data_IF_497319818443
#
_entry.id   IF_497319818443
#
_cell.length_a   1.000
_cell.length_b   1.000
_cell.length_c   1.000
_cell.angle_alpha   90.00
_cell.angle_beta   90.00
_cell.angle_gamma   90.00
#
_symmetry.space_group_name_H-M   'P 1'
#
loop_
_entity.id
_entity.type
_entity.pdbx_description
1 polymer ?
#
# COMPACT_ATOMS: atom_id res chain seq x y z
N UNK A 1 18.28 27.04 -41.75
CA UNK A 1 17.09 27.88 -41.01
C UNK A 1 16.22 26.91 -40.92
N UNK A 2 15.39 25.89 -39.99
CA UNK A 2 15.68 26.24 -38.29
C UNK A 2 14.95 24.98 -37.84
N UNK A 3 15.76 23.77 -37.57
CA UNK A 3 15.64 22.95 -36.70
C UNK A 3 14.45 22.88 -35.43
N UNK A 4 12.97 23.01 -35.85
CA UNK A 4 12.40 22.92 -34.92
C UNK A 4 12.14 22.06 -33.84
N UNK A 5 13.19 22.42 -32.84
CA UNK A 5 13.41 21.58 -31.80
C UNK A 5 11.87 21.48 -30.95
N UNK A 6 11.28 20.64 -31.08
CA UNK A 6 10.04 19.67 -29.92
C UNK A 6 10.76 20.19 -28.06
N UNK A 7 10.12 20.85 -27.73
CA UNK A 7 10.64 20.75 -26.16
C UNK A 7 10.65 19.35 -25.76
N UNK A 8 11.83 18.71 -25.48
CA UNK A 8 12.02 17.67 -24.54
C UNK A 8 11.18 18.10 -23.41
N UNK A 9 10.05 17.06 -23.17
CA UNK A 9 9.50 16.65 -22.28
C UNK A 9 10.71 16.68 -21.23
N UNK A 10 10.43 17.52 -20.01
CA UNK A 10 11.17 17.52 -18.92
C UNK A 10 11.39 15.73 -18.38
N UNK A 11 11.63 15.10 -18.19
CA UNK A 11 11.87 13.88 -18.42
C UNK A 11 12.01 14.02 -16.12
N UNK A 12 10.71 14.02 -15.81
CA UNK A 12 11.31 14.27 -14.39
C UNK A 12 12.30 12.96 -13.96
N UNK A 13 13.68 13.36 -13.90
CA UNK A 13 14.65 12.35 -13.13
C UNK A 13 14.73 12.46 -11.71
N UNK A 14 14.15 11.16 -11.45
CA UNK A 14 14.60 10.40 -10.00
C UNK A 14 15.47 9.60 -10.17
N UNK A 15 16.43 9.86 -8.57
CA UNK A 15 17.06 8.91 -8.34
C UNK A 15 17.00 8.40 -6.84
N UNK A 16 18.04 6.94 -7.08
CA UNK A 16 17.08 6.81 -5.66
C UNK A 16 19.18 6.05 -5.51
N UNK A 17 19.28 7.05 -4.01
CA UNK A 17 20.86 6.54 -3.49
C UNK A 17 20.58 5.33 -2.45
N UNK A 18 21.41 4.21 -2.71
CA UNK A 18 21.69 3.09 -2.20
C UNK A 18 22.42 2.92 -0.66
N UNK A 19 21.66 2.83 0.91
CA UNK A 19 22.73 3.09 1.64
C UNK A 19 22.50 1.47 2.60
N UNK A 20 23.51 1.21 2.79
CA UNK A 20 24.25 -0.35 3.73
C UNK A 20 23.77 -0.23 5.09
N UNK A 21 23.29 -0.96 5.63
CA UNK A 21 23.04 -1.05 6.97
C UNK A 21 23.87 -0.49 8.41
N UNK A 22 25.31 0.12 7.83
CA UNK A 22 25.93 1.16 8.45
C UNK A 22 26.02 2.66 7.83
N UNK A 23 24.97 2.49 6.91
CA UNK A 23 24.99 3.69 6.10
C UNK A 23 26.11 4.26 5.15
N UNK A 24 26.68 3.18 4.90
CA UNK A 24 27.86 2.98 3.93
C UNK A 24 26.84 3.59 2.71
N UNK A 25 27.85 4.24 1.55
CA UNK A 25 26.86 4.54 0.23
C UNK A 25 27.59 3.54 -0.47
N UNK A 26 26.36 2.77 -1.47
CA UNK A 26 26.75 1.62 -1.69
C UNK A 26 26.35 1.77 -3.37
N UNK A 27 25.47 2.13 -3.70
CA UNK A 27 24.98 2.58 -5.44
C UNK A 27 24.29 3.74 -5.13
N UNK A 28 23.78 4.39 -6.61
CA UNK A 28 22.64 5.63 -6.93
C UNK A 28 22.76 5.19 -8.28
N UNK A 29 21.41 4.92 -8.37
CA UNK A 29 20.62 4.62 -9.90
C UNK A 29 20.03 5.78 -9.65
N UNK A 30 19.87 6.45 -11.20
CA UNK A 30 18.50 7.06 -12.32
C UNK A 30 17.66 5.73 -12.10
N UNK A 31 16.54 6.52 -11.56
CA UNK A 31 15.24 5.55 -12.02
C UNK A 31 14.26 6.08 -13.45
N UNK A 32 14.81 4.77 -14.35
CA UNK A 32 13.80 4.99 -15.41
C UNK A 32 13.38 3.90 -15.81
N UNK A 33 12.04 4.51 -17.20
CA UNK A 33 10.82 3.68 -17.26
C UNK A 33 9.77 3.54 -16.36
N UNK A 34 9.26 2.41 -16.43
CA UNK A 34 7.78 2.47 -15.70
C UNK A 34 8.13 1.62 -14.72
N UNK A 35 8.83 1.18 -13.70
CA UNK A 35 9.41 -0.07 -12.85
C UNK A 35 10.58 -0.54 -12.83
N UNK A 36 11.03 -0.32 -11.25
CA UNK A 36 12.65 -1.09 -10.82
C UNK A 36 12.31 -1.70 -10.16
N UNK A 37 12.56 -3.29 -10.11
CA UNK A 37 12.67 -4.06 -8.79
C UNK A 37 14.23 -3.88 -7.84
N UNK A 38 13.31 -4.34 -6.66
CA UNK A 38 14.73 -4.25 -5.13
C UNK A 38 14.42 -5.54 -4.96
N UNK A 39 15.54 -6.04 -4.82
CA UNK A 39 15.50 -7.93 -4.18
C UNK A 39 16.70 -8.18 -3.81
N UNK A 40 17.09 -9.46 -3.40
CA UNK A 40 18.52 -9.61 -3.11
C UNK A 40 19.50 -9.81 -3.98
N UNK A 41 18.70 -10.62 -4.94
CA UNK A 41 19.60 -11.09 -6.33
C UNK A 41 20.08 -9.76 -7.19
N UNK A 42 21.52 -9.62 -7.48
CA UNK A 42 21.73 -8.64 -8.37
C UNK A 42 21.05 -8.99 -10.13
N UNK A 43 21.26 -10.54 -10.22
CA UNK A 43 21.10 -11.37 -12.11
C UNK A 43 19.64 -11.29 -11.79
N UNK A 44 18.07 -11.04 -10.38
CA UNK A 44 16.96 -10.81 -11.01
C UNK A 44 16.38 -9.67 -10.38
N UNK A 45 17.24 -8.57 -10.27
CA UNK A 45 16.70 -7.12 -9.49
C UNK A 45 17.54 -6.02 -10.28
N UNK A 46 16.80 -4.92 -10.74
CA UNK A 46 17.35 -3.34 -11.06
C UNK A 46 18.36 -2.75 -9.53
N UNK A 47 17.96 -3.20 -8.52
CA UNK A 47 18.51 -3.18 -7.37
C UNK A 47 18.98 -4.10 -6.31
N UNK A 48 20.27 -4.57 -6.42
CA UNK A 48 20.26 -5.54 -5.29
C UNK A 48 20.86 -5.32 -4.09
N UNK A 49 20.15 -5.96 -2.90
CA UNK A 49 20.75 -5.96 -1.34
C UNK A 49 21.75 -6.80 -0.83
N UNK A 50 23.02 -7.07 -1.32
CA UNK A 50 23.98 -8.10 -0.67
C UNK A 50 25.28 -7.55 -0.11
N UNK A 51 25.55 -7.59 0.69
CA UNK A 51 25.36 -9.06 1.55
C UNK A 51 24.17 -9.22 2.62
N UNK A 52 23.21 -9.98 2.46
CA UNK A 52 22.46 -10.13 3.38
C UNK A 52 22.45 -12.02 4.15
N UNK A 53 23.34 -11.32 4.87
CA UNK A 53 23.39 -12.60 5.57
C UNK A 53 22.26 -13.64 6.34
N UNK A 54 21.68 -12.53 6.92
CA UNK A 54 20.45 -13.56 7.44
C UNK A 54 19.60 -13.84 6.47
N UNK A 55 19.62 -13.68 5.29
CA UNK A 55 18.37 -13.74 3.96
C UNK A 55 17.08 -13.09 4.38
N UNK A 56 17.15 -11.62 4.94
CA UNK A 56 16.12 -11.18 5.30
C UNK A 56 15.32 -10.50 4.20
N UNK A 57 16.03 -10.41 2.86
CA UNK A 57 15.99 -9.79 1.57
C UNK A 57 14.89 -10.66 0.87
N UNK A 58 13.84 -10.29 0.42
CA UNK A 58 13.02 -11.79 -0.75
C UNK A 58 14.45 -11.50 -1.81
N UNK A 59 14.28 -12.70 -2.35
CA UNK A 59 15.48 -12.92 -3.68
C UNK A 59 15.04 -11.85 -4.95
N UNK A 60 13.60 -11.40 -4.93
CA UNK A 60 13.01 -11.32 -6.77
C UNK A 60 12.17 -10.33 -5.89
N UNK A 61 12.07 -9.20 -6.20
CA UNK A 61 11.28 -7.80 -6.73
C UNK A 61 10.64 -7.67 -4.83
N UNK A 62 11.94 -7.96 -4.08
CA UNK A 62 11.46 -7.61 -2.42
C UNK A 62 10.33 -6.14 -2.30
N UNK A 63 10.71 -5.60 -2.90
CA UNK A 63 10.01 -3.83 -3.43
C UNK A 63 10.22 -4.12 -4.87
N UNK A 64 9.17 -3.18 -5.38
CA UNK A 64 8.96 -2.33 -6.62
C UNK A 64 8.84 -1.17 -6.22
N UNK A 65 9.43 -0.17 -7.03
CA UNK A 65 9.36 1.07 -7.62
C UNK A 65 8.36 1.22 -8.62
N UNK A 66 7.50 2.01 -8.76
CA UNK A 66 6.79 2.15 -9.99
C UNK A 66 6.50 3.35 -10.36
N UNK A 67 6.57 3.55 -11.70
CA UNK A 67 5.91 4.91 -11.84
C UNK A 67 5.15 5.27 -12.97
N UNK A 68 3.74 6.02 -12.61
CA UNK A 68 2.36 6.39 -13.02
C UNK A 68 2.21 7.77 -12.50
N UNK A 69 1.77 8.65 -13.96
CA UNK A 69 1.67 10.13 -14.10
C UNK A 69 2.35 10.74 -13.88
N UNK A 70 3.80 10.39 -13.99
CA UNK A 70 4.85 11.45 -13.48
C UNK A 70 5.51 11.12 -12.43
N UNK A 71 4.39 10.50 -11.58
CA UNK A 71 5.22 10.04 -9.97
C UNK A 71 6.22 8.76 -9.69
N UNK A 72 6.63 8.85 -8.78
CA UNK A 72 7.01 7.03 -8.01
C UNK A 72 6.24 6.66 -7.18
N UNK A 73 6.27 5.17 -6.86
CA UNK A 73 5.30 4.72 -5.71
C UNK A 73 6.48 3.33 -5.54
N UNK A 74 6.00 3.39 -4.50
CA UNK A 74 6.57 2.24 -3.67
C UNK A 74 5.64 0.70 -3.50
N UNK A 75 5.79 -0.03 -3.96
CA UNK A 75 5.22 -1.11 -3.61
C UNK A 75 5.70 -2.34 -2.95
N UNK A 76 5.45 -3.08 -2.01
CA UNK A 76 5.89 -4.27 -0.76
C UNK A 76 5.43 -5.84 -1.36
N UNK A 77 6.27 -6.09 -1.85
CA UNK A 77 6.89 -7.41 -2.46
C UNK A 77 6.37 -8.85 -1.92
N UNK A 78 5.24 -8.34 -0.99
CA UNK A 78 4.62 -9.15 0.43
C UNK A 78 5.75 -10.37 1.08
N UNK A 79 6.79 -9.97 1.17
CA UNK A 79 7.79 -10.35 1.65
C UNK A 79 7.16 -10.54 3.50
N UNK A 80 7.92 -11.31 4.12
CA UNK A 80 7.76 -11.63 5.49
C UNK A 80 8.01 -10.26 6.73
N UNK A 81 9.45 -9.92 6.20
CA UNK A 81 9.55 -9.10 6.55
C UNK A 81 9.50 -7.64 6.39
N UNK A 82 8.85 -7.24 4.99
CA UNK A 82 8.52 -5.86 4.33
C UNK A 82 9.14 -5.01 4.17
N UNK A 83 8.53 -4.18 3.52
CA UNK A 83 9.61 -2.89 3.28
C UNK A 83 8.75 -1.67 3.91
N UNK A 84 9.59 -0.77 4.29
CA UNK A 84 9.06 0.52 5.22
C UNK A 84 9.35 1.58 4.59
N UNK A 85 8.64 2.64 4.53
CA UNK A 85 9.04 3.97 4.23
C UNK A 85 9.35 4.82 5.48
N UNK A 86 10.57 5.92 5.63
CA UNK A 86 10.92 6.38 6.38
C UNK A 86 10.72 8.07 5.65
N UNK A 87 9.68 8.74 6.48
CA UNK A 87 9.40 10.14 6.79
C UNK A 87 9.84 11.52 7.22
N UNK A 88 11.05 11.96 7.63
CA UNK A 88 11.65 12.69 8.74
C UNK A 88 11.56 11.70 10.09
N UNK A 89 11.06 11.27 11.36
CA UNK A 89 11.57 10.79 12.47
C UNK A 89 10.38 9.43 11.90
N UNK A 90 9.33 9.37 10.97
CA UNK A 90 8.02 8.44 11.04
C UNK A 90 8.43 7.47 10.02
N UNK A 91 8.52 6.13 11.16
CA UNK A 91 8.74 4.94 9.76
C UNK A 91 7.61 3.98 9.94
N UNK A 92 6.72 3.87 8.60
CA UNK A 92 5.55 3.71 8.20
C UNK A 92 5.99 2.36 7.58
N UNK A 93 5.09 1.01 7.68
CA UNK A 93 5.19 -0.09 7.06
C UNK A 93 4.17 0.30 5.43
N UNK A 94 4.93 0.12 4.26
CA UNK A 94 4.23 -0.12 2.94
C UNK A 94 3.51 -0.99 3.14
N UNK A 95 2.31 -0.92 3.25
CA UNK A 95 0.90 -1.86 3.01
C UNK A 95 0.19 -2.03 1.93
N UNK A 96 0.22 -0.67 1.20
CA UNK A 96 -0.69 -0.05 0.03
C UNK A 96 0.46 0.49 -0.89
N UNK A 97 0.46 0.26 -2.46
CA UNK A 97 1.07 1.52 -2.64
C UNK A 97 1.25 2.90 -2.33
N UNK A 98 2.37 3.29 -2.39
CA UNK A 98 2.63 4.44 -1.36
C UNK A 98 3.50 5.34 -2.66
N UNK A 99 2.90 6.68 -2.71
CA UNK A 99 3.98 7.74 -3.40
C UNK A 99 5.37 8.23 -2.65
N UNK A 100 6.07 8.04 -3.44
CA UNK A 100 7.32 8.53 -2.81
C UNK A 100 7.51 10.18 -2.93
N UNK A 101 8.21 10.74 -2.37
CA UNK A 101 8.35 12.01 -1.97
C UNK A 101 10.00 12.54 -2.20
N UNK A 102 10.45 13.67 -2.63
CA UNK A 102 11.59 13.96 -2.47
C UNK A 102 12.18 13.58 -0.85
N UNK A 103 13.29 13.26 -0.61
CA UNK A 103 13.59 12.87 0.90
C UNK A 103 13.16 11.61 1.24
N UNK A 104 12.18 10.61 0.84
CA UNK A 104 11.46 9.62 1.58
C UNK A 104 12.61 8.56 1.24
N UNK A 105 12.69 7.98 2.64
CA UNK A 105 13.86 6.89 2.64
C UNK A 105 13.07 5.78 2.22
N UNK A 106 13.08 4.52 1.46
CA UNK A 106 12.25 3.19 1.63
C UNK A 106 13.45 2.47 3.11
N UNK A 107 13.01 2.01 3.39
CA UNK A 107 13.82 0.87 4.58
C UNK A 107 13.31 -1.01 4.33
N UNK A 108 14.21 -1.45 3.71
CA UNK A 108 14.39 -2.54 3.75
C UNK A 108 15.97 -3.23 5.10
N UNK A 109 14.78 -4.12 6.11
CA UNK A 109 15.36 -4.77 6.68
C UNK A 109 16.68 -5.78 6.50
N UNK A 110 17.85 -5.44 6.90
CA UNK A 110 18.93 -6.10 6.57
C UNK A 110 19.57 -6.78 7.53
N UNK A 111 19.45 -6.86 8.74
CA UNK A 111 20.01 -7.42 9.93
C UNK A 111 18.61 -7.10 11.16
N UNK A 112 18.77 -7.89 12.28
CA UNK A 112 17.94 -8.11 13.91
C UNK A 112 19.28 -8.59 14.43
N UNK A 113 20.03 -7.30 15.26
CA UNK A 113 20.89 -7.99 16.40
C UNK A 113 20.06 -8.94 17.55
N UNK A 114 21.25 -9.62 18.36
CA UNK A 114 20.18 -10.41 19.32
C UNK A 114 19.56 -9.67 20.38
N UNK A 115 19.84 -8.19 20.66
CA UNK A 115 19.46 -7.51 21.53
C UNK A 115 17.67 -6.93 20.76
N UNK A 116 17.42 -7.54 19.79
CA UNK A 116 16.15 -6.94 18.45
C UNK A 116 16.47 -5.79 18.16
N UNK A 117 17.67 -4.70 18.20
CA UNK A 117 17.74 -3.63 17.10
C UNK A 117 17.81 -3.70 15.25
N UNK A 118 17.37 -3.13 14.91
CA UNK A 118 16.96 -3.69 13.61
C UNK A 118 18.31 -2.69 12.87
N UNK A 119 18.76 -3.25 11.77
CA UNK A 119 19.26 -2.38 10.96
C UNK A 119 18.81 -2.75 9.46
N UNK A 120 18.82 -1.07 8.36
CA UNK A 120 18.15 -1.49 7.81
C UNK A 120 18.69 -0.94 6.00
N UNK A 121 18.61 -1.78 4.97
CA UNK A 121 18.62 -1.05 3.60
C UNK A 121 17.97 0.49 3.39
N UNK A 122 18.82 1.34 3.18
CA UNK A 122 17.93 2.67 2.56
C UNK A 122 18.18 2.97 1.89
N UNK A 123 16.75 3.30 1.04
CA UNK A 123 16.49 3.69 -0.70
C UNK A 123 16.37 5.28 -0.28
N UNK A 124 17.24 5.97 -0.73
CA UNK A 124 17.09 7.63 -0.64
C UNK A 124 16.29 7.82 -2.01
N UNK A 125 15.02 8.28 -1.98
CA UNK A 125 14.67 8.76 -2.95
C UNK A 125 14.93 9.91 -3.06
N UNK A 126 15.18 10.85 -4.39
CA UNK A 126 15.52 12.02 -4.92
C UNK A 126 14.71 12.46 -6.41
N UNK A 127 13.96 13.30 -6.13
CA UNK A 127 13.39 14.06 -7.45
C UNK A 127 14.18 14.77 -8.04
N UNK A 128 14.82 15.29 -9.12
CA UNK A 128 15.26 16.01 -9.68
C UNK A 128 13.87 16.97 -9.88
N UNK A 129 13.45 18.11 -9.57
CA UNK A 129 12.28 18.46 -9.34
C UNK A 129 12.17 19.77 -8.59
N UNK A 130 12.71 19.62 -6.84
CA UNK A 130 13.04 20.62 -5.92
C UNK A 130 14.05 21.34 -5.74
N UNK A 131 15.07 22.05 -6.53
CA UNK A 131 15.93 22.75 -6.26
C UNK A 131 15.68 23.92 -5.59
N UNK A 132 14.66 24.26 -5.03
CA UNK A 132 14.77 25.28 -4.48
C UNK A 132 13.48 25.07 -3.40
N UNK A 133 14.30 25.16 -1.96
CA UNK A 133 13.47 25.45 -0.58
C UNK A 133 12.43 26.63 -0.91
N UNK A 134 11.17 26.50 -0.54
CA UNK A 134 10.55 27.44 -0.56
C UNK A 134 9.63 27.04 0.79
N UNK A 135 9.87 27.16 2.04
CA UNK A 135 9.19 28.08 3.44
C UNK A 135 7.90 27.01 3.26
N UNK A 136 7.16 26.03 4.22
CA UNK A 136 6.07 25.40 4.74
C UNK A 136 4.79 26.98 3.96
N UNK A 137 4.38 26.38 2.91
CA UNK A 137 3.00 26.71 2.83
C UNK A 137 1.88 26.07 3.87
N UNK A 138 1.25 26.54 4.51
CA UNK A 138 0.49 25.60 5.37
C UNK A 138 -0.47 24.83 4.19
N UNK A 139 -0.34 23.08 4.28
CA UNK A 139 -1.07 22.25 3.37
C UNK A 139 -2.68 22.99 3.23
N UNK A 140 -2.86 23.36 2.16
CA UNK A 140 -4.80 23.18 1.99
C UNK A 140 -4.47 22.42 2.24
N UNK A 141 -5.12 21.47 3.02
CA UNK A 141 -6.13 20.42 3.72
C UNK A 141 -6.80 19.75 2.61
N UNK A 142 -6.06 19.18 1.52
CA UNK A 142 -7.24 18.85 0.41
C UNK A 142 -8.33 18.21 1.12
N UNK A 143 -8.90 18.94 1.06
CA UNK A 143 -10.81 18.02 1.61
C UNK A 143 -10.76 16.80 0.49
N UNK A 144 -11.37 16.06 1.60
CA UNK A 144 -11.08 14.92 1.09
C UNK A 144 -12.76 14.40 0.25
N UNK A 145 -12.99 15.11 -0.90
CA UNK A 145 -13.71 15.06 -1.95
C UNK A 145 -13.31 14.21 -3.22
N UNK A 146 -13.08 13.10 -3.01
CA UNK A 146 -14.28 12.15 -3.49
C UNK A 146 -14.42 10.96 -2.41
N UNK A 147 -15.53 10.86 -1.80
CA UNK A 147 -15.97 10.09 -0.87
C UNK A 147 -15.94 8.91 -1.53
N UNK A 148 -15.31 8.16 -1.68
CA UNK A 148 -15.30 6.95 -2.54
C UNK A 148 -15.28 5.81 -1.26
N UNK A 149 -17.23 5.07 -1.61
CA UNK A 149 -17.30 4.43 -0.59
C UNK A 149 -17.92 3.47 -0.58
N UNK A 150 -18.22 2.24 0.01
CA UNK A 150 -18.78 0.56 -0.06
C UNK A 150 -20.28 1.22 0.24
N UNK A 151 -21.16 0.77 -0.75
CA UNK A 151 -22.14 0.86 -0.11
C UNK A 151 -22.57 -0.48 0.07
N UNK A 152 -23.41 -1.10 0.78
CA UNK A 152 -23.86 -2.66 1.08
C UNK A 152 -25.66 -2.74 0.66
N UNK A 153 -26.09 -3.25 -0.13
CA UNK A 153 -27.71 -3.57 -0.30
C UNK A 153 -27.50 -5.05 0.85
N UNK A 154 -28.39 -5.56 1.96
CA UNK A 154 -28.68 -6.40 2.21
C UNK A 154 -29.90 -7.19 1.82
N UNK A 155 -30.68 -6.61 0.56
CA UNK A 155 -32.09 -7.14 0.33
C UNK A 155 -31.38 -7.43 -0.52
N UNK A 156 -30.87 -7.22 -1.44
CA UNK A 156 -30.63 -7.41 -2.91
C UNK A 156 -29.30 -8.22 -2.83
N UNK A 157 -28.64 -8.13 -1.63
CA UNK A 157 -27.21 -8.63 -1.82
C UNK A 157 -26.19 -8.24 -2.59
N UNK A 158 -26.24 -7.00 -2.70
CA UNK A 158 -25.12 -6.35 -3.79
C UNK A 158 -24.12 -5.16 -3.00
N UNK A 159 -22.98 -5.42 -3.23
CA UNK A 159 -21.66 -4.29 -3.07
C UNK A 159 -21.78 -3.52 -4.15
N UNK A 160 -21.99 -2.08 -3.85
CA UNK A 160 -21.47 -1.00 -4.75
C UNK A 160 -20.36 -0.43 -4.48
N UNK A 161 -19.12 -0.37 -4.94
CA UNK A 161 -18.29 1.21 -5.04
C UNK A 161 -18.84 2.52 -4.98
N UNK A 162 -19.30 3.17 -4.61
CA UNK A 162 -19.84 4.22 -4.87
C UNK A 162 -18.66 5.91 -5.10
N UNK A 163 -18.27 5.93 -5.86
CA UNK A 163 -17.29 7.49 -6.16
C UNK A 163 -18.12 8.26 -6.79
N UNK A 164 -18.73 9.45 -5.60
CA UNK A 164 -18.97 10.67 -6.45
C UNK A 164 -20.72 9.70 -6.64
N UNK A 165 -21.19 9.97 -8.33
CA UNK A 165 -22.43 9.91 -9.12
C UNK A 165 -21.85 8.13 -9.43
N UNK A 166 -20.49 8.27 -9.92
CA UNK A 166 -20.72 6.68 -10.04
C UNK A 166 -20.97 5.56 -9.26
N UNK A 167 -21.38 4.35 -9.59
CA UNK A 167 -22.17 3.35 -8.92
C UNK A 167 -21.47 2.17 -10.18
N UNK A 168 -20.25 1.26 -9.05
CA UNK A 168 -19.78 0.20 -9.73
C UNK A 168 -20.46 -0.89 -9.08
N UNK A 169 -21.31 -1.81 -9.67
CA UNK A 169 -21.61 -2.95 -8.78
C UNK A 169 -20.31 -4.44 -8.74
N UNK A 170 -19.63 -4.67 -7.09
CA UNK A 170 -18.74 -5.86 -7.71
C UNK A 170 -19.52 -6.82 -7.13
N UNK A 171 -18.73 -8.11 -7.99
CA UNK A 171 -19.57 -9.36 -7.80
C UNK A 171 -18.52 -10.46 -6.94
N UNK A 172 -19.32 -10.33 -5.57
CA UNK A 172 -18.71 -11.07 -5.05
C UNK A 172 -19.29 -12.67 -4.00
N UNK A 173 -18.35 -13.59 -3.74
CA UNK A 173 -19.34 -14.98 -3.57
C UNK A 173 -19.86 -14.28 -2.32
N UNK A 174 -21.26 -15.66 -1.74
CA UNK A 174 -21.46 -15.61 -0.79
C UNK A 174 -21.03 -15.45 0.24
N UNK A 175 -19.79 -16.16 0.66
CA UNK A 175 -19.57 -15.84 2.17
C UNK A 175 -18.78 -14.42 1.97
N UNK A 176 -18.33 -13.46 1.21
CA UNK A 176 -17.95 -12.12 1.45
C UNK A 176 -19.07 -11.66 1.03
N UNK A 177 -20.35 -11.88 0.73
CA UNK A 177 -21.38 -11.26 1.35
C UNK A 177 -21.80 -11.01 2.88
N UNK A 178 -21.66 -12.40 3.46
CA UNK A 178 -21.87 -12.57 4.79
C UNK A 178 -20.46 -11.34 5.47
N UNK A 179 -19.41 -11.79 5.40
CA UNK A 179 -18.22 -10.88 5.77
C UNK A 179 -18.88 -9.19 5.51
N UNK A 180 -18.91 -8.77 4.34
CA UNK A 180 -19.63 -7.21 3.99
C UNK A 180 -20.36 -6.44 4.99
N UNK A 181 -21.58 -7.69 4.79
CA UNK A 181 -22.79 -7.16 5.68
C UNK A 181 -22.50 -6.99 7.03
N UNK A 182 -21.87 -8.35 7.70
CA UNK A 182 -21.74 -7.98 9.27
C UNK A 182 -20.63 -6.72 9.55
N UNK A 183 -20.21 -6.38 8.94
CA UNK A 183 -19.13 -5.07 8.66
C UNK A 183 -19.52 -3.98 8.59
N UNK A 184 -20.42 -3.95 7.68
CA UNK A 184 -21.78 -2.63 7.17
C UNK A 184 -22.62 -2.18 8.34
N UNK A 185 -23.69 -3.41 8.82
CA UNK A 185 -23.94 -3.33 9.99
C UNK A 185 -23.37 -2.98 11.35
N UNK A 186 -21.88 -3.13 11.80
CA UNK A 186 -21.53 -2.80 12.82
C UNK A 186 -20.96 -0.88 12.60
N UNK A 187 -20.15 -0.90 11.42
CA UNK A 187 -20.10 0.28 10.75
C UNK A 187 -21.80 1.34 11.10
N UNK A 188 -22.94 1.09 10.53
CA UNK A 188 -23.95 1.43 10.84
C UNK A 188 -24.35 1.52 12.29
N UNK A 189 -23.85 0.87 13.03
CA UNK A 189 -24.42 0.64 14.20
C UNK A 189 -23.38 1.88 15.17
N UNK A 190 -22.20 2.23 14.73
CA UNK A 190 -21.61 2.90 15.01
C UNK A 190 -21.83 4.53 14.18
N UNK A 191 -22.82 4.71 13.55
CA UNK A 191 -23.28 5.96 13.31
C UNK A 191 -22.22 6.04 11.54
N UNK A 192 -22.21 5.10 11.00
CA UNK A 192 -21.42 5.38 9.75
C UNK A 192 -19.88 5.17 9.88
N UNK A 193 -19.31 5.27 10.84
CA UNK A 193 -18.08 5.05 10.91
C UNK A 193 -17.08 4.06 10.78
N UNK A 194 -15.97 3.74 10.07
CA UNK A 194 -15.39 2.53 10.10
C UNK A 194 -15.06 1.76 11.78
N UNK A 195 -15.36 0.88 11.64
CA UNK A 195 -15.99 -0.23 12.90
C UNK A 195 -14.38 -1.39 12.74
N UNK A 196 -14.07 -1.52 13.85
CA UNK A 196 -12.96 -2.46 14.00
C UNK A 196 -13.58 -4.19 14.27
N UNK A 197 -13.72 -4.87 13.09
CA UNK A 197 -14.35 -6.12 12.95
C UNK A 197 -13.18 -6.96 13.48
N UNK A 198 -13.16 -7.70 14.75
CA UNK A 198 -12.00 -8.42 15.16
C UNK A 198 -12.13 -9.99 14.24
N UNK A 199 -11.67 -10.30 14.08
CA UNK A 199 -10.95 -11.91 13.30
C UNK A 199 -11.72 -13.06 14.02
N UNK A 200 -11.98 -13.61 15.33
CA UNK A 200 -13.30 -14.09 15.57
C UNK A 200 -14.41 -13.96 15.50
N UNK A 201 -15.33 -12.31 15.73
CA UNK A 201 -16.28 -11.71 14.97
C UNK A 201 -16.47 -12.29 13.58
N UNK A 202 -15.87 -11.77 13.30
CA UNK A 202 -15.60 -12.06 11.46
C UNK A 202 -15.75 -13.58 10.87
N UNK A 203 -14.96 -14.26 11.93
CA UNK A 203 -15.11 -15.73 11.39
C UNK A 203 -16.60 -16.67 12.10
N UNK A 204 -16.77 -15.52 13.32
CA UNK A 204 -18.61 -16.31 13.55
C UNK A 204 -19.48 -15.95 12.76
N UNK A 205 -19.21 -14.48 12.24
CA UNK A 205 -19.90 -13.85 11.22
C UNK A 205 -20.64 -14.38 9.64
N UNK A 206 -19.43 -14.88 9.23
CA UNK A 206 -18.84 -15.77 7.91
C UNK A 206 -19.50 -17.01 8.45
N UNK A 207 -19.13 -17.74 8.93
CA UNK A 207 -19.11 -19.19 8.91
C UNK A 207 -19.99 -19.58 10.26
N UNK A 208 -20.23 -18.80 11.45
CA UNK A 208 -20.81 -19.14 12.55
C UNK A 208 -20.12 -20.28 13.40
N UNK A 209 -21.03 -21.72 13.90
CA UNK A 209 -20.35 -22.13 15.01
C UNK A 209 -19.92 -23.50 13.96
N UNK A 210 -19.15 -23.41 12.78
CA UNK A 210 -18.83 -24.24 11.83
C UNK A 210 -16.89 -24.73 12.73
N UNK A 211 -16.29 -25.13 13.33
CA UNK A 211 -15.54 -25.35 14.49
C UNK A 211 -14.21 -25.55 13.32
N UNK A 212 -14.20 -25.53 12.07
CA UNK A 212 -12.83 -25.67 11.02
C UNK A 212 -12.55 -24.50 10.24
N UNK A 213 -12.54 -23.08 10.53
CA UNK A 213 -12.41 -22.19 9.64
C UNK A 213 -11.59 -21.49 10.73
N UNK A 214 -10.59 -21.19 9.54
CA UNK A 214 -9.33 -20.41 9.83
C UNK A 214 -9.05 -18.91 9.95
N UNK A 215 -8.08 -18.40 10.27
CA UNK A 215 -7.78 -16.94 9.59
C UNK A 215 -7.58 -17.01 8.85
N UNK A 216 -6.72 -17.94 8.00
CA UNK A 216 -6.01 -18.18 6.51
C UNK A 216 -7.41 -18.08 5.55
N UNK A 217 -8.69 -18.70 5.90
CA UNK A 217 -9.63 -18.16 5.19
C UNK A 217 -10.38 -17.33 5.09
N UNK A 218 -10.32 -16.59 6.60
CA UNK A 218 -10.67 -15.28 6.07
C UNK A 218 -9.64 -14.05 5.87
N UNK A 219 -8.77 -14.11 5.94
CA UNK A 219 -7.42 -13.60 4.86
C UNK A 219 -7.47 -13.98 3.79
N UNK A 220 -8.10 -14.90 3.19
CA UNK A 220 -8.20 -15.79 1.52
C UNK A 220 -9.57 -14.72 1.17
N UNK A 221 -10.47 -14.79 2.09
CA UNK A 221 -11.72 -14.30 1.62
C UNK A 221 -11.69 -12.40 1.33
N UNK A 222 -10.75 -12.30 2.50
CA UNK A 222 -10.42 -10.56 2.24
C UNK A 222 -9.35 -10.30 1.17
N UNK A 223 -8.50 -10.78 1.19
CA UNK A 223 -7.80 -10.87 -0.57
C UNK A 223 -8.39 -11.09 -1.94
N UNK A 224 -9.63 -12.20 -1.61
CA UNK A 224 -10.26 -12.50 -2.74
C UNK A 224 -11.28 -10.70 -3.43
N UNK A 225 -11.56 -10.47 -2.01
CA UNK A 225 -12.41 -8.99 -2.15
C UNK A 225 -11.49 -8.16 -2.45
N UNK A 226 -10.32 -7.42 -2.06
CA UNK A 226 -9.41 -6.35 -2.62
C UNK A 226 -9.24 -6.81 -4.08
N UNK A 227 -8.95 -7.92 -4.25
CA UNK A 227 -8.49 -8.48 -6.05
C UNK A 227 -9.40 -7.97 -6.95
N UNK A 228 -10.73 -8.03 -6.51
CA UNK A 228 -12.23 -7.24 -7.28
C UNK A 228 -12.13 -6.16 -7.02
N UNK A 229 -11.51 -5.30 -6.08
CA UNK A 229 -11.68 -3.73 -5.87
C UNK A 229 -10.00 -3.41 -6.13
N UNK A 230 -9.21 -4.03 -6.48
CA UNK A 230 -7.91 -3.46 -7.29
C UNK A 230 -7.99 -2.96 -8.87
N UNK A 231 -8.84 -3.36 -9.64
CA UNK A 231 -9.35 -2.71 -11.15
C UNK A 231 -9.84 -1.59 -10.73
N UNK A 232 -10.70 -1.31 -9.95
CA UNK A 232 -11.55 0.05 -9.54
C UNK A 232 -10.41 1.00 -8.81
N UNK A 233 -9.40 0.58 -8.01
CA UNK A 233 -8.35 1.39 -7.48
C UNK A 233 -9.15 1.84 -5.42
N UNK A 234 -9.62 0.58 -5.64
CA UNK A 234 -10.84 0.74 -4.26
C UNK A 234 -10.20 -0.31 -3.28
N UNK A 235 -9.43 -0.52 -3.11
CA UNK A 235 -8.61 -1.86 -2.37
C UNK A 235 -8.41 -1.49 -0.86
N UNK A 236 -8.50 -0.15 -0.98
CA UNK A 236 -7.50 0.79 0.31
C UNK A 236 -8.94 0.84 1.28
N UNK A 237 -10.50 0.37 0.85
CA UNK A 237 -11.11 0.79 1.54
C UNK A 237 -11.33 -0.37 2.84
N UNK A 238 -10.88 -1.35 2.00
CA UNK A 238 -10.56 -2.95 3.31
C UNK A 238 -9.03 -2.33 4.00
N UNK A 239 -9.14 -2.26 5.34
CA UNK A 239 -8.22 -2.09 6.19
C UNK A 239 -7.98 -3.02 6.78
N UNK A 240 -6.72 -3.51 6.96
CA UNK A 240 -6.33 -4.48 8.07
C UNK A 240 -5.80 -4.32 9.01
N UNK A 241 -6.50 -4.44 10.40
CA UNK A 241 -5.33 -4.19 11.38
C UNK A 241 -4.80 -5.51 12.28
N UNK A 242 -3.48 -5.17 12.19
CA UNK A 242 -2.82 -6.13 12.45
C UNK A 242 -3.40 -6.91 14.06
N UNK A 243 -3.15 -8.33 13.78
CA UNK A 243 -3.52 -9.26 14.68
C UNK A 243 -4.88 -9.24 15.69
N UNK A 244 -5.85 -7.99 15.08
CA UNK A 244 -6.79 -7.41 15.66
C UNK A 244 -8.05 -7.98 14.79
N UNK A 245 -8.12 -7.28 13.16
CA UNK A 245 -9.06 -7.76 12.26
C UNK A 245 -9.36 -6.81 11.16
N UNK A 246 -10.25 -6.54 11.11
CA UNK A 246 -10.55 -5.81 9.82
C UNK A 246 -11.09 -4.57 9.79
N UNK A 247 -10.95 -3.65 8.98
CA UNK A 247 -12.69 -2.43 9.24
C UNK A 247 -12.42 -2.30 7.42
N UNK A 248 -13.65 -1.83 7.51
CA UNK A 248 -14.28 -1.29 6.16
C UNK A 248 -14.68 0.03 6.11
N UNK A 249 -14.49 0.42 4.54
CA UNK A 249 -15.36 2.29 4.47
C UNK A 249 -16.62 1.75 3.95
N UNK A 250 -17.58 2.42 4.36
CA UNK A 250 -19.18 1.72 3.86
C UNK A 250 -19.05 3.75 3.81
N UNK A 251 -20.28 3.33 2.94
CA UNK A 251 -20.62 4.78 2.88
C UNK A 251 -21.68 5.34 4.11
N UNK A 252 -21.44 6.45 4.53
CA UNK A 252 -22.01 6.88 5.91
C UNK A 252 -23.74 6.76 5.35
N UNK A 253 -24.38 6.08 6.49
CA UNK A 253 -25.87 5.96 6.22
C UNK A 253 -26.49 7.29 6.57
N UNK A 254 -26.72 7.83 5.11
CA UNK A 254 -27.52 8.91 4.57
C UNK A 254 -29.33 8.50 5.42
N UNK A 255 -29.50 9.35 6.49
CA UNK A 255 -30.38 9.78 7.32
C UNK A 255 -31.60 9.90 6.60
#
# INVERSE_FOLDING_TARGET
>A
MESRSAPRALEHEAEVLVLGPKGERRDELRLSGERVSVGRLAGANDIALEPDPQRLVTRVAHCTLEREGGRWFVLDGAGVNGTFIRRGDELERVTSRTALRDGDTVCILASLSDTGERSYFELVFRAAGDSQATRAAPIPVLRPSRSECLNYDPREARLVLVRGEERHEIQIRAQAHLLVRHMAERNAAIGGAPALCTHEELMHAVWADEPMHTRTELARLVWELRRQLEPLGAANLIENERRRGYRIHTCPADE
#
